data_IF_615604887654
#
_entry.id   IF_615604887654
#
_cell.length_a   1.000
_cell.length_b   1.000
_cell.length_c   1.000
_cell.angle_alpha   90.00
_cell.angle_beta   90.00
_cell.angle_gamma   90.00
#
_symmetry.space_group_name_H-M   'P 1'
#
loop_
_entity.id
_entity.type
_entity.pdbx_description
1 polymer ?
#
# COMPACT_ATOMS: atom_id res chain seq x y z
N UNK A 1 -6.27 -1.32 -27.58
CA UNK A 1 -5.14 -1.57 -27.56
C UNK A 1 -3.79 -0.39 -28.45
N UNK A 2 -4.59 -0.12 -29.50
CA UNK A 2 -3.47 0.58 -30.43
C UNK A 2 -3.13 1.95 -29.75
N UNK A 3 -3.70 2.25 -28.67
CA UNK A 3 -3.28 3.79 -27.88
C UNK A 3 -2.05 3.25 -27.16
N UNK A 4 -2.02 1.88 -26.71
CA UNK A 4 -0.84 1.45 -26.03
C UNK A 4 0.50 1.16 -26.80
N UNK A 5 -0.07 0.71 -27.51
CA UNK A 5 1.18 0.29 -28.88
C UNK A 5 1.99 1.70 -29.37
N UNK A 6 1.09 2.52 -29.34
CA UNK A 6 1.79 3.84 -29.90
C UNK A 6 2.28 5.00 -28.61
N UNK A 7 1.38 5.43 -27.45
CA UNK A 7 1.64 5.61 -25.88
C UNK A 7 2.37 5.62 -24.88
N UNK A 8 1.80 3.84 -25.06
CA UNK A 8 2.46 2.92 -24.19
C UNK A 8 3.92 2.82 -23.87
N UNK A 9 4.29 2.66 -22.33
CA UNK A 9 5.74 2.09 -21.68
C UNK A 9 5.90 1.17 -22.70
N UNK A 10 7.06 1.49 -23.19
CA UNK A 10 7.99 0.60 -24.42
C UNK A 10 8.85 -0.17 -23.50
N UNK A 11 9.68 -0.35 -22.45
CA UNK A 11 9.72 -1.35 -21.33
C UNK A 11 9.01 -1.25 -20.31
N UNK A 12 8.31 -1.84 -19.70
CA UNK A 12 8.04 -1.90 -18.59
C UNK A 12 8.51 -2.56 -17.74
N UNK A 13 8.84 -1.85 -16.14
CA UNK A 13 9.05 -3.29 -15.13
C UNK A 13 8.22 -3.74 -14.19
N UNK A 14 8.42 -4.93 -13.77
CA UNK A 14 7.04 -5.89 -13.03
C UNK A 14 6.66 -5.06 -11.92
N UNK A 15 5.34 -4.94 -11.14
CA UNK A 15 4.96 -4.29 -10.74
C UNK A 15 4.99 -5.70 -9.58
N UNK A 16 5.87 -4.91 -8.32
CA UNK A 16 5.60 -6.17 -7.33
C UNK A 16 4.48 -4.74 -5.93
N UNK A 17 3.25 -5.54 -5.66
CA UNK A 17 2.32 -5.22 -4.68
C UNK A 17 2.54 -5.74 -3.52
N UNK A 18 2.54 -4.93 -2.28
CA UNK A 18 2.90 -5.78 -1.38
C UNK A 18 1.66 -5.25 -0.24
N UNK A 19 0.96 -6.54 -0.22
CA UNK A 19 -0.12 -5.68 0.97
C UNK A 19 -0.01 -6.48 2.41
N UNK A 20 -0.28 -5.87 3.30
CA UNK A 20 0.05 -5.88 4.35
C UNK A 20 -1.53 -5.85 5.16
N UNK A 21 -1.88 -7.34 5.89
CA UNK A 21 -3.20 -7.48 6.29
C UNK A 21 -3.47 -8.13 7.11
N UNK A 22 -4.80 -8.04 8.17
CA UNK A 22 -4.53 -8.81 9.44
C UNK A 22 -6.50 -9.34 9.24
N UNK A 23 -6.45 -9.74 10.52
CA UNK A 23 -7.72 -10.93 10.52
C UNK A 23 -8.62 -9.60 11.13
N UNK A 24 -9.83 -9.05 9.69
CA UNK A 24 -11.06 -8.32 10.46
C UNK A 24 -12.34 -8.43 9.59
N UNK A 25 -13.08 -8.18 10.43
CA UNK A 25 -14.60 -8.28 9.77
C UNK A 25 -14.52 -7.85 8.19
N UNK A 26 -13.61 -7.03 7.62
CA UNK A 26 -14.18 -6.08 6.28
C UNK A 26 -12.49 -7.04 5.61
N UNK A 27 -12.00 -7.55 6.18
CA UNK A 27 -10.54 -8.17 5.70
C UNK A 27 -10.49 -8.27 3.92
N UNK A 28 -11.75 -9.64 3.91
CA UNK A 28 -11.51 -9.96 2.63
C UNK A 28 -12.17 -9.26 1.83
N UNK A 29 -13.33 -7.85 2.28
CA UNK A 29 -14.09 -7.04 1.04
C UNK A 29 -12.64 -6.48 0.13
N UNK A 30 -11.72 -5.89 1.27
CA UNK A 30 -10.30 -4.86 1.41
C UNK A 30 -9.41 -5.76 -0.24
N UNK A 31 -8.93 -7.12 0.59
CA UNK A 31 -8.32 -7.98 -0.18
C UNK A 31 -8.89 -7.95 -1.60
N UNK A 32 -10.13 -8.38 -1.97
CA UNK A 32 -10.77 -8.30 -3.39
C UNK A 32 -11.30 -6.89 -3.55
N UNK A 33 -11.11 -5.73 -3.11
CA UNK A 33 -11.08 -4.36 -3.90
C UNK A 33 -9.50 -4.33 -4.52
N UNK A 34 -8.67 -4.83 -3.30
CA UNK A 34 -7.24 -4.85 -3.88
C UNK A 34 -6.81 -5.78 -5.29
N UNK A 35 -7.20 -7.15 -4.75
CA UNK A 35 -7.48 -8.36 -5.89
C UNK A 35 -7.73 -7.36 -7.78
N UNK A 36 -8.81 -7.16 -7.71
CA UNK A 36 -9.69 -6.22 -8.65
C UNK A 36 -9.42 -5.28 -9.47
N UNK A 37 -8.18 -4.39 -8.94
CA UNK A 37 -7.57 -3.35 -9.04
C UNK A 37 -6.34 -3.77 -9.44
N UNK A 38 -5.31 -4.83 -9.32
CA UNK A 38 -4.57 -5.33 -9.67
C UNK A 38 -4.15 -6.25 -10.99
N UNK A 39 -5.39 -7.16 -10.68
CA UNK A 39 -6.27 -7.39 -12.20
C UNK A 39 -6.30 -7.17 -13.39
N UNK A 40 -6.52 -5.62 -13.24
CA UNK A 40 -6.57 -4.57 -14.40
C UNK A 40 -4.94 -3.91 -15.21
N UNK A 41 -4.08 -4.06 -14.22
CA UNK A 41 -2.80 -3.87 -14.07
C UNK A 41 -2.12 -4.31 -15.49
N UNK A 42 -2.11 -3.23 -16.45
CA UNK A 42 -1.82 -4.02 -17.76
C UNK A 42 -0.17 -3.90 -18.00
N UNK A 43 0.77 -4.74 -16.53
CA UNK A 43 2.09 -4.96 -16.48
C UNK A 43 2.28 -6.61 -15.76
N UNK A 44 3.66 -6.98 -15.58
CA UNK A 44 3.93 -8.20 -15.17
C UNK A 44 3.21 -7.45 -13.82
N UNK A 45 2.73 -8.75 -13.10
CA UNK A 45 2.33 -8.35 -11.21
C UNK A 45 3.18 -9.65 -10.07
N UNK A 46 3.80 -9.27 -9.42
CA UNK A 46 3.70 -9.68 -8.17
C UNK A 46 3.08 -9.78 -7.17
N UNK A 47 2.10 -10.04 -7.19
CA UNK A 47 1.12 -9.46 -5.77
C UNK A 47 1.90 -10.61 -4.35
N UNK A 48 2.37 -9.72 -3.71
CA UNK A 48 2.71 -10.44 -1.69
C UNK A 48 1.54 -9.80 -0.90
N UNK A 49 1.29 -10.73 -0.09
CA UNK A 49 0.13 -10.61 0.63
C UNK A 49 0.91 -10.83 1.74
N UNK A 50 0.74 -10.12 3.03
CA UNK A 50 1.43 -10.26 4.38
C UNK A 50 0.53 -10.53 5.91
N UNK A 51 0.25 -11.56 5.91
CA UNK A 51 -1.01 -11.56 6.77
C UNK A 51 -0.63 -11.56 8.60
N UNK A 52 -1.25 -10.72 8.95
CA UNK A 52 -0.47 -10.58 10.43
C UNK A 52 -1.81 -11.04 11.57
N UNK A 53 -2.22 -11.25 12.54
CA UNK A 53 -2.77 -11.89 13.32
C UNK A 53 -3.46 -10.52 14.33
N UNK A 54 -2.66 -9.36 14.52
CA UNK A 54 -3.68 -7.95 15.07
C UNK A 54 -2.84 -6.97 14.50
N UNK A 55 -3.27 -6.01 14.37
CA UNK A 55 -3.94 -4.42 14.01
C UNK A 55 -2.46 -3.82 14.44
N UNK A 56 -2.12 -3.76 16.12
CA UNK A 56 -1.44 -3.43 16.71
C UNK A 56 0.13 -3.65 16.55
N UNK A 57 0.19 -4.65 15.97
CA UNK A 57 1.58 -5.37 15.14
C UNK A 57 1.70 -4.94 14.18
N UNK A 58 1.36 -3.69 13.36
CA UNK A 58 1.38 -3.03 12.30
C UNK A 58 2.07 -1.82 13.24
N UNK A 59 1.86 -1.43 14.44
CA UNK A 59 2.77 0.09 14.49
C UNK A 59 4.64 -0.46 15.02
N UNK A 60 4.85 -1.98 14.92
CA UNK A 60 6.01 -1.97 14.84
C UNK A 60 6.31 -2.93 13.46
N UNK A 61 5.65 -2.94 12.69
CA UNK A 61 5.62 -3.53 11.41
C UNK A 61 6.16 -2.35 10.11
N UNK A 62 6.11 -1.72 10.08
CA UNK A 62 6.56 -0.84 8.84
C UNK A 62 8.43 -1.06 8.72
N UNK A 63 8.90 -1.85 9.45
CA UNK A 63 10.54 -2.18 10.20
C UNK A 63 10.28 -3.65 9.38
N UNK A 64 9.15 -4.42 10.33
CA UNK A 64 9.36 -5.92 10.08
C UNK A 64 8.57 -6.10 8.76
N UNK A 65 7.91 -5.47 8.15
CA UNK A 65 7.17 -5.28 6.27
C UNK A 65 8.43 -5.22 5.21
N UNK A 66 8.73 -4.27 6.14
CA UNK A 66 10.20 -3.79 5.30
C UNK A 66 11.40 -4.78 5.10
N UNK A 67 11.78 -5.05 6.25
CA UNK A 67 13.07 -6.36 6.41
C UNK A 67 12.24 -7.56 5.44
N UNK A 68 11.05 -8.18 5.76
CA UNK A 68 10.62 -8.93 5.07
C UNK A 68 10.73 -8.78 3.39
N UNK A 69 10.26 -7.46 3.12
CA UNK A 69 10.02 -7.19 1.42
C UNK A 69 11.84 -7.34 1.11
N UNK A 70 12.36 -6.37 2.00
CA UNK A 70 13.86 -7.31 1.91
C UNK A 70 14.76 -8.22 1.54
N UNK A 71 14.26 -8.89 2.16
CA UNK A 71 14.54 -10.39 2.09
C UNK A 71 14.07 -10.91 1.01
N UNK A 72 12.64 -11.47 0.79
CA UNK A 72 12.23 -11.39 0.05
C UNK A 72 12.31 -10.81 -1.36
N UNK A 73 12.89 -9.45 -1.95
CA UNK A 73 13.12 -8.80 -2.93
C UNK A 73 14.33 -9.64 -3.57
N UNK A 74 15.66 -9.41 -1.82
CA UNK A 74 16.76 -9.90 -2.15
C UNK A 74 16.96 -11.54 -2.68
N UNK A 75 16.23 -11.90 -1.72
CA UNK A 75 16.55 -13.93 -2.13
C UNK A 75 16.28 -14.28 -3.42
N UNK A 76 15.15 -13.59 -3.77
CA UNK A 76 14.37 -13.59 -5.31
C UNK A 76 15.19 -13.31 -6.44
N UNK A 77 15.93 -12.17 -6.03
CA UNK A 77 16.35 -10.68 -7.01
C UNK A 77 15.63 -10.38 -7.75
N UNK A 78 14.19 -10.18 -7.69
CA UNK A 78 13.05 -9.55 -8.57
C UNK A 78 13.02 -8.05 -8.76
N UNK A 79 13.68 -8.02 -9.98
CA UNK A 79 13.74 -6.48 -10.43
C UNK A 79 11.90 -6.12 -11.03
N UNK A 80 12.11 -5.34 -10.36
CA UNK A 80 10.89 -4.18 -10.37
C UNK A 80 10.32 -2.98 -9.86
N UNK A 81 9.56 -2.72 -9.64
CA UNK A 81 8.84 -1.30 -8.87
C UNK A 81 7.65 -1.77 -7.72
N UNK A 82 8.62 -1.78 -6.53
CA UNK A 82 7.97 -2.06 -5.95
C UNK A 82 6.92 -0.78 -4.84
N UNK A 83 5.79 -1.55 -4.73
CA UNK A 83 4.60 -0.50 -4.20
C UNK A 83 3.72 -1.22 -2.70
N UNK A 84 3.53 -0.70 -1.96
CA UNK A 84 2.16 -0.74 -0.93
C UNK A 84 1.48 -0.29 -1.11
N UNK A 85 0.35 -1.17 -0.92
CA UNK A 85 -0.50 -1.54 -1.33
C UNK A 85 -1.82 -1.66 -0.50
N UNK A 86 -1.80 -1.03 0.88
CA UNK A 86 -2.56 -1.11 2.02
C UNK A 86 -4.06 -1.80 1.48
N UNK A 87 -4.31 -3.07 2.47
CA UNK A 87 -5.46 -3.58 1.60
C UNK A 87 -6.95 -3.14 1.76
N UNK A 88 -6.80 -1.81 1.89
CA UNK A 88 -8.32 -0.63 2.15
C UNK A 88 -7.61 0.58 1.34
N UNK A 89 -7.07 0.32 1.02
CA UNK A 89 -6.68 1.53 -0.08
C UNK A 89 -7.20 1.52 -1.76
N UNK A 90 -7.82 2.45 -2.16
CA UNK A 90 -8.35 2.50 -3.82
C UNK A 90 -7.10 3.81 -4.55
N UNK A 91 -7.16 2.55 -5.46
CA UNK A 91 -5.54 2.64 -6.71
C UNK A 91 -6.33 3.09 -8.20
N UNK A 92 -5.84 4.42 -8.37
CA UNK A 92 -6.53 4.92 -9.99
C UNK A 92 -5.57 3.74 -10.64
N UNK A 93 -6.11 3.59 -11.77
CA UNK A 93 -4.99 2.64 -12.91
C UNK A 93 -3.78 3.51 -13.77
N UNK A 94 -4.15 4.87 -13.60
CA UNK A 94 -3.08 5.65 -14.12
C UNK A 94 -2.11 5.94 -13.09
N UNK A 95 -2.12 5.38 -11.93
CA UNK A 95 -0.95 5.27 -10.78
C UNK A 95 -0.37 4.60 -11.33
N UNK A 96 -0.49 2.90 -11.91
CA UNK A 96 0.36 2.04 -12.84
C UNK A 96 1.07 2.64 -13.76
N UNK A 97 0.42 3.50 -14.81
CA UNK A 97 1.12 3.75 -15.39
C UNK A 97 2.24 5.05 -15.28
N UNK A 98 2.02 6.07 -14.06
CA UNK A 98 3.44 6.62 -13.43
C UNK A 98 4.22 6.21 -12.83
N UNK A 99 4.02 5.11 -11.83
CA UNK A 99 5.21 4.69 -11.12
C UNK A 99 6.15 3.98 -12.48
N UNK A 100 5.96 3.75 -13.56
CA UNK A 100 6.94 3.21 -14.41
C UNK A 100 7.76 4.40 -14.54
N UNK A 101 7.68 5.66 -14.33
CA UNK A 101 8.73 6.49 -14.70
C UNK A 101 9.71 6.55 -13.72
N UNK A 102 9.67 6.00 -12.39
CA UNK A 102 10.29 5.89 -11.49
C UNK A 102 11.76 5.76 -11.40
N UNK A 103 13.17 6.48 -11.18
CA UNK A 103 14.24 6.10 -11.45
C UNK A 103 14.51 5.07 -9.96
N UNK A 104 14.28 5.54 -8.77
CA UNK A 104 14.95 4.66 -7.52
C UNK A 104 13.27 4.92 -6.30
N UNK A 105 13.57 5.92 -6.34
CA UNK A 105 12.22 6.57 -5.03
C UNK A 105 11.37 7.16 -5.69
N UNK A 106 10.04 7.41 -5.87
CA UNK A 106 8.84 8.09 -6.21
C UNK A 106 7.91 7.83 -5.28
N UNK A 107 7.45 9.65 -4.56
CA UNK A 107 6.24 9.69 -3.82
C UNK A 107 5.17 9.91 -4.83
N UNK A 108 4.10 10.04 -4.27
CA UNK A 108 3.11 10.20 -5.31
C UNK A 108 1.65 10.62 -4.09
N UNK A 109 1.07 11.42 -4.56
CA UNK A 109 -0.08 11.92 -3.57
C UNK A 109 -1.37 11.48 -2.94
N UNK A 110 -1.65 11.60 -2.19
CA UNK A 110 -2.38 10.26 -1.14
C UNK A 110 -4.10 11.37 -1.04
N UNK A 111 -5.29 10.94 -1.21
CA UNK A 111 -6.14 11.55 -1.00
C UNK A 111 -6.55 10.89 0.26
N UNK A 112 -7.08 11.91 1.60
CA UNK A 112 -7.10 11.31 2.98
C UNK A 112 -8.22 11.95 3.22
N UNK A 113 -9.49 11.97 3.27
CA UNK A 113 -10.98 12.40 3.94
C UNK A 113 -10.96 14.36 3.51
N UNK A 114 -10.97 14.69 2.07
CA UNK A 114 -10.78 15.74 1.82
C UNK A 114 -9.69 16.36 1.94
N UNK A 115 -8.46 15.92 2.59
CA UNK A 115 -7.03 16.34 2.18
C UNK A 115 -6.21 15.33 1.18
N UNK A 116 -5.54 16.20 0.97
CA UNK A 116 -4.34 15.39 -0.08
C UNK A 116 -2.49 16.00 0.45
N UNK A 117 -2.45 14.79 1.27
CA UNK A 117 -1.01 14.35 1.36
C UNK A 117 -0.26 13.89 0.56
N UNK A 118 1.52 14.47 0.69
CA UNK A 118 2.34 14.39 -0.91
C UNK A 118 3.09 14.84 -0.94
N UNK A 119 3.77 14.93 -2.14
CA UNK A 119 5.05 16.42 -2.49
C UNK A 119 4.69 17.37 -2.71
N UNK A 120 5.34 18.46 -2.06
CA UNK A 120 5.19 19.94 -2.74
C UNK A 120 6.08 20.49 -3.35
N UNK A 121 5.77 21.03 -4.17
CA UNK A 121 6.64 21.29 -5.62
C UNK A 121 6.90 23.14 -6.00
N UNK A 122 7.94 23.52 -6.04
CA UNK A 122 8.25 24.69 -6.69
C UNK A 122 7.39 24.81 -8.32
N UNK A 123 7.71 26.18 -8.82
CA UNK A 123 6.99 26.45 -9.82
C UNK A 123 7.66 25.54 -11.08
N UNK A 124 9.41 24.61 -10.76
CA UNK A 124 9.75 24.19 -11.92
C UNK A 124 9.60 23.01 -11.54
N UNK A 125 8.60 22.75 -11.32
CA UNK A 125 8.24 20.98 -10.38
C UNK A 125 9.62 20.00 -9.76
N UNK A 126 10.39 20.80 -9.02
CA UNK A 126 11.22 20.23 -7.90
C UNK A 126 10.47 20.50 -6.74
N UNK A 127 10.73 19.52 -6.07
CA UNK A 127 10.27 18.94 -4.39
C UNK A 127 10.94 19.80 -3.84
N UNK A 128 10.23 20.47 -2.74
CA UNK A 128 10.73 21.81 -1.96
C UNK A 128 9.99 21.64 -0.15
N UNK A 129 8.86 20.22 -0.76
CA UNK A 129 8.34 20.37 0.88
C UNK A 129 7.34 18.87 0.76
N UNK A 130 6.15 19.06 1.38
CA UNK A 130 5.19 18.00 1.58
C UNK A 130 4.23 18.01 2.27
N UNK A 131 2.97 18.24 1.74
CA UNK A 131 1.63 18.53 2.40
C UNK A 131 1.41 17.46 3.07
N UNK A 132 1.82 17.16 4.31
CA UNK A 132 1.20 16.04 5.42
C UNK A 132 -0.46 16.57 5.90
N UNK A 133 -0.66 15.00 6.79
CA UNK A 133 -2.13 15.54 7.04
C UNK A 133 -1.90 15.69 8.90
N UNK A 134 -2.65 16.73 9.19
CA UNK A 134 -2.82 17.64 10.47
C UNK A 134 -3.65 16.50 11.13
N UNK A 135 -3.11 15.42 12.20
CA UNK A 135 -3.90 14.22 13.09
C UNK A 135 -4.24 15.33 14.12
N UNK A 136 -4.14 16.44 14.39
CA UNK A 136 -4.22 17.41 15.80
C UNK A 136 -5.82 17.31 15.97
N UNK A 137 -6.81 17.98 14.55
CA UNK A 137 -7.95 18.22 14.69
C UNK A 137 -9.06 17.35 14.79
N UNK A 138 -8.38 15.68 14.67
CA UNK A 138 -9.09 14.11 14.58
C UNK A 138 -8.98 13.39 16.14
N UNK A 139 -7.76 13.68 17.00
CA UNK A 139 -7.32 13.43 17.77
C UNK A 139 -8.92 12.58 19.20
N UNK A 140 -9.24 13.64 19.25
CA UNK A 140 -10.21 13.38 20.06
C UNK A 140 -11.67 12.89 19.46
N UNK A 141 -11.76 13.05 18.49
CA UNK A 141 -12.89 12.31 17.18
C UNK A 141 -12.93 11.41 16.27
N UNK A 142 -11.70 10.80 16.74
CA UNK A 142 -11.51 9.02 16.19
C UNK A 142 -12.10 8.24 16.42
N UNK A 143 -12.45 7.30 15.58
CA UNK A 143 -12.19 6.18 15.49
C UNK A 143 -11.56 5.45 16.27
N UNK A 144 -11.21 4.37 17.05
CA UNK A 144 -10.85 3.31 17.85
C UNK A 144 -11.00 2.01 17.13
N UNK A 145 -9.69 1.06 16.87
CA UNK A 145 -9.81 -0.20 16.74
C UNK A 145 -10.67 -1.24 17.31
N UNK A 146 -11.81 -2.22 16.80
CA UNK A 146 -12.47 -3.00 17.41
C UNK A 146 -11.21 -4.24 18.30
N UNK A 147 -10.56 -4.02 19.92
CA UNK A 147 -9.95 -4.83 20.45
C UNK A 147 -8.72 -4.00 21.11
N UNK A 148 -8.14 -3.01 20.28
CA UNK A 148 -7.13 -2.59 20.83
C UNK A 148 -7.61 -0.43 21.11
N UNK A 149 -6.90 -0.11 22.08
CA UNK A 149 -6.73 1.16 22.54
C UNK A 149 -6.17 1.84 21.36
N UNK A 150 -5.55 1.80 19.90
CA UNK A 150 -4.84 2.25 18.83
C UNK A 150 -6.42 3.19 17.69
N UNK A 151 -5.73 4.29 17.82
CA UNK A 151 -6.75 5.09 17.06
C UNK A 151 -6.45 5.03 15.77
N UNK A 152 -7.86 5.13 14.94
CA UNK A 152 -7.61 5.03 13.42
C UNK A 152 -7.02 6.40 12.73
N UNK A 153 -6.56 7.01 12.82
CA UNK A 153 -5.78 8.29 12.02
C UNK A 153 -4.78 7.62 10.93
N UNK A 154 -4.67 8.84 9.87
CA UNK A 154 -3.59 8.84 9.17
C UNK A 154 -2.70 8.99 9.69
N UNK A 155 -1.33 8.73 9.55
CA UNK A 155 0.04 8.95 9.58
C UNK A 155 0.53 10.48 8.30
N UNK A 156 1.25 11.13 9.14
CA UNK A 156 1.75 12.16 8.86
C UNK A 156 2.15 11.80 7.36
N UNK A 157 2.69 10.89 6.74
CA UNK A 157 3.15 10.60 5.49
C UNK A 157 2.52 8.92 5.10
N UNK A 158 2.03 8.36 4.42
CA UNK A 158 1.75 7.11 4.15
C UNK A 158 2.68 6.46 3.25
N UNK A 159 3.13 5.40 3.59
CA UNK A 159 3.79 4.28 3.23
C UNK A 159 3.52 3.76 1.47
N UNK A 160 2.07 4.06 1.51
CA UNK A 160 1.37 3.63 -0.01
C UNK A 160 1.78 5.21 -0.64
N UNK A 161 1.98 6.18 -0.40
CA UNK A 161 2.45 7.02 -0.71
C UNK A 161 3.76 7.21 -2.10
N UNK A 162 4.37 6.24 -1.65
CA UNK A 162 5.92 5.93 -2.25
C UNK A 162 6.14 4.51 -2.68
N UNK A 163 6.96 4.61 -3.34
CA UNK A 163 7.05 3.77 -4.87
C UNK A 163 8.81 3.60 -4.59
N UNK A 164 9.49 2.13 -4.80
CA UNK A 164 10.67 1.84 -4.71
C UNK A 164 11.35 1.09 -6.22
N UNK A 165 12.00 1.46 -6.60
CA UNK A 165 12.79 0.95 -7.61
C UNK A 165 13.34 0.09 -6.89
N UNK A 166 13.42 -1.56 -6.75
CA UNK A 166 14.11 -2.67 -6.29
C UNK A 166 15.21 -3.39 -6.36
N UNK A 167 16.10 -2.39 -7.19
CA UNK A 167 17.50 -2.30 -6.92
C UNK A 167 17.73 -2.00 -6.29
N UNK A 168 17.58 -0.70 -5.63
CA UNK A 168 17.58 -0.05 -4.53
C UNK A 168 18.02 -1.02 -3.19
N UNK A 169 16.95 -1.95 -2.86
CA UNK A 169 17.74 -2.84 -2.14
C UNK A 169 18.76 -3.93 -2.38
N UNK A 170 18.74 -4.76 -3.29
CA UNK A 170 19.33 -6.20 -3.63
C UNK A 170 20.73 -6.12 -4.26
N UNK A 171 20.60 -4.79 -5.46
CA UNK A 171 21.75 -4.42 -5.88
C UNK A 171 23.29 -4.45 -5.38
N UNK A 172 23.62 -5.18 -5.09
CA UNK A 172 25.59 -5.49 -4.97
C UNK A 172 26.41 -4.58 -5.54
N UNK A 173 26.09 -4.49 -6.67
CA UNK A 173 26.97 -3.47 -7.29
C UNK A 173 27.51 -2.02 -6.92
N UNK A 174 28.49 -1.14 -7.02
CA UNK A 174 28.91 0.15 -7.29
C UNK A 174 28.01 0.76 -7.06
N UNK A 175 26.67 0.67 -8.21
CA UNK A 175 25.87 1.40 -8.99
C UNK A 175 24.68 1.95 -8.26
N UNK A 176 24.45 1.55 -7.23
CA UNK A 176 23.54 1.59 -6.14
C UNK A 176 23.93 3.48 -5.61
N UNK A 177 22.77 4.12 -5.57
CA UNK A 177 22.62 5.81 -5.40
C UNK A 177 23.43 5.70 -3.75
N UNK A 178 24.50 6.66 -3.74
CA UNK A 178 24.97 7.44 -2.49
C UNK A 178 24.53 8.01 -1.53
N UNK A 179 22.41 8.50 -1.69
CA UNK A 179 21.78 9.14 -0.84
C UNK A 179 21.07 8.14 -0.42
N UNK A 180 21.33 6.59 0.00
CA UNK A 180 20.29 5.63 0.24
C UNK A 180 21.03 5.54 1.69
N UNK A 181 20.42 5.32 2.91
CA UNK A 181 21.39 4.62 4.09
C UNK A 181 21.26 3.20 4.07
N UNK A 182 22.86 3.09 4.54
CA UNK A 182 23.08 1.96 5.10
C UNK A 182 22.11 0.99 5.79
N UNK A 183 21.73 -0.26 5.23
CA UNK A 183 20.36 -0.66 6.16
C UNK A 183 21.43 -1.01 8.29
N UNK A 184 22.41 -1.12 8.20
CA UNK A 184 23.02 -0.94 10.11
C UNK A 184 22.77 0.16 10.50
N UNK A 185 22.57 1.48 9.52
CA UNK A 185 22.45 2.45 10.30
C UNK A 185 20.91 3.04 10.83
N UNK A 186 20.01 2.39 10.07
CA UNK A 186 18.28 2.23 9.84
C UNK A 186 17.95 1.50 11.10
N UNK A 187 18.71 0.38 11.44
CA UNK A 187 18.27 -0.39 12.48
C UNK A 187 18.83 0.28 13.89
N UNK A 188 19.66 1.09 14.12
CA UNK A 188 20.24 1.47 15.04
C UNK A 188 19.33 2.24 15.90
N UNK A 189 18.66 3.25 14.90
CA UNK A 189 18.51 4.81 15.47
C UNK A 189 17.06 4.64 16.38
N UNK A 190 16.46 3.41 16.43
CA UNK A 190 15.48 3.34 16.96
C UNK A 190 14.18 4.02 16.76
N UNK A 191 14.30 4.71 15.89
CA UNK A 191 13.57 5.90 15.54
C UNK A 191 12.47 4.72 14.63
N UNK A 192 10.87 5.18 14.72
CA UNK A 192 10.06 4.56 14.37
C UNK A 192 10.05 4.81 12.64
N UNK A 193 10.09 3.63 12.12
CA UNK A 193 9.97 3.88 10.54
C UNK A 193 8.43 4.81 10.16
N UNK A 194 7.58 5.25 10.63
CA UNK A 194 6.83 5.49 10.68
C UNK A 194 6.60 6.41 9.32
N UNK A 195 7.60 7.09 8.45
CA UNK A 195 7.69 7.25 7.24
C UNK A 195 8.91 6.46 6.37
N UNK A 196 8.71 6.43 4.91
CA UNK A 196 9.19 5.87 3.87
C UNK A 196 10.69 6.96 3.73
N UNK A 197 10.54 7.93 4.30
CA UNK A 197 11.62 9.05 3.93
C UNK A 197 12.89 9.11 5.12
N UNK A 198 12.41 7.72 6.13
CA UNK A 198 13.33 7.27 6.80
C UNK A 198 14.91 6.40 6.40
N UNK A 199 14.83 6.34 5.14
CA UNK A 199 15.26 5.29 4.35
C UNK A 199 16.46 6.38 3.56
N UNK A 200 16.04 7.74 3.47
CA UNK A 200 16.88 8.60 2.40
C UNK A 200 17.50 9.37 3.23
N UNK A 201 18.48 10.01 2.81
CA UNK A 201 19.78 10.28 3.50
C UNK A 201 19.65 12.10 3.41
N UNK A 202 19.34 12.11 2.39
CA UNK A 202 18.52 13.11 1.64
C UNK A 202 16.57 13.05 0.86
N UNK A 203 16.05 14.16 1.48
CA UNK A 203 14.85 13.94 0.76
C UNK A 203 14.52 14.55 -0.74
N UNK A 204 15.75 15.57 -1.06
CA UNK A 204 15.70 16.10 -2.25
C UNK A 204 15.85 14.96 -3.78
N UNK A 205 16.27 13.75 -2.97
CA UNK A 205 16.62 12.76 -4.31
C UNK A 205 14.90 12.15 -4.87
N UNK A 206 13.85 12.15 -3.69
CA UNK A 206 12.88 11.34 -3.95
C UNK A 206 12.42 11.87 -5.30
N UNK A 207 11.83 11.55 -6.27
CA UNK A 207 11.06 11.90 -7.41
C UNK A 207 9.58 12.19 -7.46
N UNK A 208 8.70 13.55 -7.40
CA UNK A 208 7.39 13.46 -7.18
C UNK A 208 6.78 13.09 -8.22
N UNK A 209 5.98 11.90 -8.49
CA UNK A 209 5.21 11.72 -9.60
C UNK A 209 3.47 12.55 -9.86
N UNK A 210 2.75 11.95 -10.63
CA UNK A 210 1.62 12.62 -10.56
C UNK A 210 1.37 14.38 -11.44
N UNK A 211 2.70 14.47 -11.63
CA UNK A 211 2.32 16.18 -11.96
C UNK A 211 2.80 17.06 -10.75
N UNK A 212 3.91 16.47 -9.88
CA UNK A 212 3.86 16.56 -8.67
C UNK A 212 2.93 16.40 -7.50
N UNK A 213 1.96 15.20 -7.45
CA UNK A 213 0.99 15.20 -6.33
C UNK A 213 -0.41 15.76 -6.62
N UNK A 214 -0.04 17.15 -8.13
CA UNK A 214 -1.29 17.61 -8.25
C UNK A 214 -1.97 16.77 -8.93
N UNK A 215 -1.83 15.25 -9.67
CA UNK A 215 -3.00 14.27 -9.51
C UNK A 215 -2.59 13.24 -8.41
N UNK A 216 -3.90 12.98 -7.61
CA UNK A 216 -4.60 12.30 -6.69
C UNK A 216 -5.04 10.79 -7.38
N UNK A 217 -3.64 9.81 -7.09
CA UNK A 217 -3.53 8.80 -7.90
C UNK A 217 -3.92 7.67 -6.55
N UNK A 218 -4.10 8.33 -5.72
CA UNK A 218 -3.97 6.79 -4.32
C UNK A 218 -4.82 7.74 -3.57
N UNK A 219 -6.11 6.55 -3.26
CA UNK A 219 -6.91 7.71 -1.76
C UNK A 219 -6.33 6.51 -0.36
N UNK A 220 -6.38 7.36 0.57
CA UNK A 220 -7.10 6.24 1.51
C UNK A 220 -7.99 6.10 1.92
N UNK A 221 -9.28 5.04 2.20
CA UNK A 221 -10.61 4.59 2.33
C UNK A 221 -10.49 3.92 3.14
N UNK A 222 -10.48 3.99 4.37
CA UNK A 222 -10.53 3.10 5.74
C UNK A 222 -12.03 3.19 5.99
N UNK A 223 -12.79 1.75 5.61
CA UNK A 223 -13.93 1.02 6.35
C UNK A 223 -13.74 0.21 7.38
N UNK A 224 -14.29 0.09 8.76
CA UNK A 224 -14.42 -0.59 9.21
C UNK A 224 -15.67 -0.94 9.69
N UNK A 225 -16.36 -2.17 10.55
CA UNK A 225 -17.32 -2.33 11.02
C UNK A 225 -17.35 -1.56 12.43
N UNK A 226 -18.60 -1.34 12.94
CA UNK A 226 -18.52 -0.72 14.33
C UNK A 226 -18.44 -2.35 15.17
N UNK A 227 -17.59 -2.20 16.51
CA UNK A 227 -17.06 -2.78 17.69
C UNK A 227 -18.62 -3.78 17.82
N UNK A 228 -19.90 -3.27 18.03
CA UNK A 228 -20.95 -3.51 18.39
C UNK A 228 -21.96 -4.56 17.00
N UNK A 229 -20.79 -4.15 15.79
CA UNK A 229 -21.37 -4.75 14.55
C UNK A 229 -21.60 -6.41 14.28
N UNK A 230 -23.23 -7.01 14.85
CA UNK A 230 -23.04 -8.16 14.41
C UNK A 230 -24.17 -8.52 13.39
N UNK A 231 -23.75 -9.24 12.61
CA UNK A 231 -24.19 -9.93 11.72
C UNK A 231 -25.44 -10.70 11.99
N UNK A 232 -26.79 -10.01 11.40
CA UNK A 232 -28.37 -10.58 11.27
C UNK A 232 -28.28 -11.58 11.67
N UNK A 233 -28.46 -13.11 12.87
CA UNK A 233 -27.97 -14.13 12.98
C UNK A 233 -29.35 -15.04 12.21
N UNK A 234 -29.89 -13.94 10.78
CA UNK A 234 -30.97 -14.82 10.06
C UNK A 234 -30.74 -15.17 8.96
N UNK A 235 -29.93 -14.46 8.46
CA UNK A 235 -29.39 -14.63 6.48
C UNK A 235 -28.57 -15.70 6.48
N UNK A 236 -29.64 -16.84 5.69
CA UNK A 236 -28.93 -17.44 5.02
C UNK A 236 -28.80 -16.82 3.53
N UNK A 237 -27.38 -17.00 2.92
CA UNK A 237 -26.78 -16.49 1.51
C UNK A 237 -27.11 -18.02 0.92
N UNK A 238 -28.48 -17.64 -0.11
CA UNK A 238 -28.18 -19.10 -0.98
C UNK A 238 -27.38 -18.81 -2.42
N UNK A 239 -26.55 -19.33 -2.42
CA UNK A 239 -26.05 -19.09 -3.38
C UNK A 239 -25.90 -19.48 -4.68
N UNK A 240 -26.89 -18.79 -5.56
CA UNK A 240 -27.53 -19.03 -6.49
C UNK A 240 -26.23 -19.00 -8.14
N UNK A 241 -25.65 -20.15 -7.79
CA UNK A 241 -24.46 -19.81 -9.08
C UNK A 241 -25.30 -20.57 -10.67
N UNK A 242 -24.73 -20.16 -11.34
CA UNK A 242 -25.28 -21.16 -13.27
C UNK A 242 -23.88 -20.73 -13.77
N UNK A 243 -22.18 -20.70 -13.46
CA UNK A 243 -21.13 -20.99 -13.96
C UNK A 243 -20.21 -20.87 -13.27
N UNK A 244 -19.41 -22.35 -13.82
CA UNK A 244 -18.30 -23.21 -12.70
C UNK A 244 -16.67 -22.71 -13.02
N UNK A 245 -16.53 -21.58 -13.74
CA UNK A 245 -15.19 -21.11 -13.68
C UNK A 245 -14.74 -19.63 -13.00
N UNK A 246 -15.56 -19.39 -12.38
CA UNK A 246 -15.64 -18.10 -10.66
C UNK A 246 -15.51 -18.93 -9.86
N UNK A 247 -15.94 -19.93 -9.31
CA UNK A 247 -16.09 -21.13 -8.57
C UNK A 247 -15.09 -21.17 -7.42
N UNK A 248 -13.89 -21.09 -7.73
CA UNK A 248 -12.78 -20.96 -6.86
C UNK A 248 -12.47 -19.82 -6.43
N UNK A 249 -12.62 -19.13 -6.68
CA UNK A 249 -12.32 -17.30 -6.16
C UNK A 249 -13.58 -16.57 -5.20
N UNK A 250 -14.53 -17.41 -5.72
CA UNK A 250 -15.84 -16.80 -4.83
C UNK A 250 -16.18 -17.55 -3.83
N UNK A 251 -16.05 -19.32 -3.84
CA UNK A 251 -16.49 -20.27 -2.48
C UNK A 251 -15.31 -19.75 -1.65
N UNK A 252 -13.93 -18.81 -1.91
CA UNK A 252 -13.04 -18.99 -0.78
C UNK A 252 -13.65 -17.72 -0.19
N UNK A 253 -14.40 -16.46 -1.16
CA UNK A 253 -14.20 -15.39 -0.04
C UNK A 253 -15.99 -15.27 0.56
N UNK A 254 -16.66 -16.26 -0.02
CA UNK A 254 -17.91 -16.54 1.28
C UNK A 254 -17.74 -17.78 1.70
N UNK A 255 -16.86 -18.61 2.02
CA UNK A 255 -16.87 -20.02 3.13
C UNK A 255 -15.94 -19.14 4.04
N UNK A 256 -15.16 -18.31 3.53
CA UNK A 256 -14.24 -17.77 4.79
C UNK A 256 -14.77 -16.59 5.57
N UNK A 257 -15.65 -16.09 4.99
CA UNK A 257 -16.64 -14.89 5.92
C UNK A 257 -17.68 -15.84 6.37
N UNK A 258 -18.12 -16.97 6.38
CA UNK A 258 -19.05 -17.97 7.51
C UNK A 258 -17.84 -18.25 8.14
N UNK A 259 -16.77 -18.93 8.22
CA UNK A 259 -15.53 -19.66 8.90
C UNK A 259 -15.12 -18.58 9.90
N UNK A 260 -14.77 -17.59 9.42
CA UNK A 260 -14.90 -16.40 10.45
C UNK A 260 -16.20 -16.12 11.65
N UNK A 261 -17.11 -16.00 10.81
CA UNK A 261 -18.42 -15.96 12.17
C UNK A 261 -18.59 -16.93 12.99
N UNK A 262 -18.12 -18.60 12.60
CA UNK A 262 -18.41 -19.41 13.79
C UNK A 262 -17.41 -19.50 14.66
N UNK A 263 -15.70 -18.83 14.81
CA UNK A 263 -14.74 -18.68 15.42
C UNK A 263 -14.52 -18.10 16.45
N UNK A 264 -15.85 -17.21 16.71
CA UNK A 264 -16.26 -16.32 18.40
C UNK A 264 -17.44 -17.14 18.99
N UNK A 265 -17.51 -18.42 19.54
CA UNK A 265 -18.91 -19.24 20.29
C UNK A 265 -17.91 -19.48 21.25
#
# INVERSE_FOLDING_TARGET
MEQRSQYGIKSPRTVIAITPTYVRTFQTLHLTGVMHSLMNVPYDLVWIVDRHKLESSMRLHALRIFLKIHRIVREKRLDGIVMFADDSNMHSLELFDEIQNVKWLGAVSVGILAHVGGPACNSSNQLVGWHVFDTLPFVETSARYIGDRAVVLPRKLEWAGFVLNSRLVWEETGDKPVWVKEWEEVDRDGEDLESPLSLVKDTSVVEPLGSCGRKVLLWWLRVEARADSKFPARFVFFLLIRNLNVLWLFLSVIVQLCLICQSNG
#
